data_IF_320925658270
#
_entry.id   IF_320925658270
#
_cell.length_a   1.000
_cell.length_b   1.000
_cell.length_c   1.000
_cell.angle_alpha   90.00
_cell.angle_beta   90.00
_cell.angle_gamma   90.00
#
_symmetry.space_group_name_H-M   'P 1'
#
loop_
_entity.id
_entity.type
_entity.pdbx_description
1 polymer ?
#
# COMPACT_ATOMS: atom_id res chain seq x y z
N UNK A 1 -33.83 -13.13 -13.92
CA UNK A 1 -33.21 -12.60 -13.19
C UNK A 1 -33.17 -12.47 -11.73
N UNK A 2 -31.95 -13.22 -11.25
CA UNK A 2 -32.14 -13.20 -9.47
C UNK A 2 -32.01 -11.72 -8.94
N UNK A 3 -32.75 -11.59 -8.01
CA UNK A 3 -32.50 -10.78 -7.13
C UNK A 3 -31.37 -11.15 -6.11
N UNK A 4 -30.21 -9.16 -6.17
CA UNK A 4 -29.30 -9.63 -5.17
C UNK A 4 -30.05 -10.23 -3.68
N UNK A 5 -29.55 -10.67 -3.11
CA UNK A 5 -29.75 -10.93 -1.53
C UNK A 5 -28.91 -9.63 -1.12
N UNK A 6 -29.91 -8.68 -0.52
CA UNK A 6 -29.20 -7.31 0.43
C UNK A 6 -28.12 -8.12 1.43
N UNK A 7 -26.98 -7.69 1.33
CA UNK A 7 -25.96 -7.82 2.69
C UNK A 7 -26.46 -7.57 3.69
N UNK A 8 -26.70 -8.40 4.79
CA UNK A 8 -27.38 -7.61 6.04
C UNK A 8 -26.51 -6.89 6.82
N UNK A 9 -26.53 -5.74 7.35
CA UNK A 9 -26.19 -4.47 8.00
C UNK A 9 -25.35 -5.12 9.02
N UNK A 10 -23.73 -5.58 8.36
CA UNK A 10 -22.71 -5.79 9.78
C UNK A 10 -23.13 -5.03 10.47
N UNK A 11 -23.61 -5.71 12.15
CA UNK A 11 -23.03 -4.61 13.46
C UNK A 11 -21.98 -3.75 13.24
N UNK A 12 -21.78 -2.63 13.78
CA UNK A 12 -20.69 -2.30 13.57
C UNK A 12 -19.84 -2.10 15.06
N UNK A 13 -19.03 -3.11 14.08
CA UNK A 13 -17.82 -3.20 16.08
C UNK A 13 -17.28 -1.48 16.60
N UNK A 14 -18.23 -1.83 18.05
CA UNK A 14 -17.61 -1.03 18.13
C UNK A 14 -16.32 -0.40 18.78
N UNK A 15 -15.42 0.44 18.41
CA UNK A 15 -14.24 0.22 18.77
C UNK A 15 -13.30 0.61 19.89
N UNK A 16 -12.98 -1.18 20.66
CA UNK A 16 -12.84 -0.94 21.84
C UNK A 16 -11.80 -0.22 22.78
N UNK A 17 -11.31 0.76 21.72
CA UNK A 17 -9.89 1.45 21.91
C UNK A 17 -10.18 2.20 21.09
N UNK A 18 -9.30 3.42 21.38
CA UNK A 18 -9.54 4.95 20.50
C UNK A 18 -8.74 5.99 20.88
N UNK A 19 -7.20 6.18 20.47
CA UNK A 19 -6.16 6.92 21.09
C UNK A 19 -5.27 7.32 19.41
N UNK A 20 -4.59 8.54 20.13
CA UNK A 20 -3.43 8.83 18.73
C UNK A 20 -2.21 8.20 18.95
N UNK A 21 -1.75 8.09 18.03
CA UNK A 21 -0.07 7.43 17.76
C UNK A 21 0.60 8.27 18.16
N UNK A 22 0.70 9.34 18.20
CA UNK A 22 1.06 10.61 18.59
C UNK A 22 0.43 12.11 18.61
N UNK A 23 0.68 13.01 19.45
CA UNK A 23 0.01 14.58 19.75
C UNK A 23 0.84 15.44 19.28
N UNK A 24 1.99 15.10 19.22
CA UNK A 24 2.89 16.07 18.35
C UNK A 24 4.31 15.41 17.40
N UNK A 25 4.53 15.62 16.66
CA UNK A 25 5.33 15.15 15.04
C UNK A 25 6.58 16.49 15.30
N UNK A 26 7.31 16.57 14.84
CA UNK A 26 8.63 17.20 14.05
C UNK A 26 8.00 17.62 12.36
N UNK A 27 6.91 17.32 12.08
CA UNK A 27 6.43 17.82 10.62
C UNK A 27 5.34 18.10 10.23
N UNK A 28 4.51 19.05 9.68
CA UNK A 28 3.42 19.63 10.06
C UNK A 28 2.05 18.98 9.34
N UNK A 29 2.70 17.65 8.28
CA UNK A 29 1.81 17.17 7.53
C UNK A 29 2.02 16.03 7.45
N UNK A 30 1.28 14.89 7.60
CA UNK A 30 1.64 13.50 7.22
C UNK A 30 0.06 12.78 6.59
N UNK A 31 0.10 11.74 5.61
CA UNK A 31 -0.41 11.22 5.03
C UNK A 31 -0.22 9.53 4.54
N UNK A 32 -1.11 9.11 3.87
CA UNK A 32 -1.36 7.28 3.86
C UNK A 32 -0.49 6.36 4.73
N UNK A 33 -1.48 6.64 5.04
CA UNK A 33 -1.07 5.64 6.86
C UNK A 33 -1.07 4.39 6.45
N UNK A 34 -0.51 3.43 7.11
CA UNK A 34 -0.69 2.06 7.05
C UNK A 34 -0.24 1.52 8.39
N UNK A 35 -0.94 0.22 9.12
CA UNK A 35 -0.27 -0.30 9.95
C UNK A 35 -0.77 -1.81 9.70
N UNK A 36 0.26 -2.37 10.24
CA UNK A 36 -0.06 -4.38 10.30
C UNK A 36 0.20 -4.71 11.92
N UNK A 37 -0.22 -5.86 11.78
CA UNK A 37 0.24 -6.66 13.27
C UNK A 37 1.58 -7.63 13.24
N UNK A 38 2.61 -7.24 14.27
CA UNK A 38 3.73 -8.14 14.15
C UNK A 38 3.59 -9.26 15.59
N UNK A 39 4.31 -10.43 15.81
CA UNK A 39 4.32 -11.25 17.01
C UNK A 39 5.15 -10.04 18.33
N UNK A 40 5.18 -8.85 18.26
CA UNK A 40 5.77 -8.18 19.64
C UNK A 40 4.32 -6.73 19.54
N UNK A 41 3.50 -6.82 18.69
CA UNK A 41 2.39 -5.72 18.75
C UNK A 41 2.28 -4.65 17.23
N UNK A 42 1.69 -3.55 17.39
CA UNK A 42 1.35 -3.26 16.15
C UNK A 42 2.05 -2.25 15.54
N UNK A 43 2.69 -2.14 14.01
CA UNK A 43 3.54 -1.26 13.67
C UNK A 43 2.95 -0.44 12.91
N UNK A 44 2.53 0.93 12.96
CA UNK A 44 2.15 2.07 12.14
C UNK A 44 3.12 2.47 11.47
N UNK A 45 3.29 3.15 10.00
CA UNK A 45 3.93 3.94 9.20
C UNK A 45 3.04 5.10 8.36
N UNK A 46 3.74 5.63 8.23
CA UNK A 46 2.86 7.16 7.38
C UNK A 46 4.07 7.99 6.84
N UNK A 47 4.08 8.73 5.34
CA UNK A 47 4.79 9.50 4.74
C UNK A 47 4.15 11.12 5.70
N UNK A 48 5.53 12.15 6.13
CA UNK A 48 5.62 12.88 7.03
C UNK A 48 6.67 14.13 6.59
N UNK A 49 6.21 15.41 6.46
CA UNK A 49 7.16 16.31 5.91
C UNK A 49 6.42 17.83 5.95
N UNK A 50 6.87 18.85 5.21
CA UNK A 50 6.36 20.24 5.20
C UNK A 50 5.06 20.19 4.42
N UNK A 51 4.50 19.26 3.22
CA UNK A 51 3.29 19.21 2.12
C UNK A 51 3.51 18.27 1.44
N UNK A 52 2.51 17.34 1.09
CA UNK A 52 2.64 16.73 -0.22
C UNK A 52 4.06 16.56 -1.20
N UNK A 53 4.72 16.03 -1.49
CA UNK A 53 5.51 15.99 -2.78
C UNK A 53 6.76 17.23 -2.51
N UNK A 54 6.95 17.39 -0.94
CA UNK A 54 8.04 18.17 -0.36
C UNK A 54 9.12 17.24 -0.33
N UNK A 55 10.56 17.95 -0.57
CA UNK A 55 12.04 17.09 -0.45
C UNK A 55 11.93 16.86 0.78
N UNK A 56 11.40 17.07 2.03
CA UNK A 56 11.70 16.76 3.15
C UNK A 56 10.39 16.12 3.67
N UNK A 57 9.55 15.21 2.13
CA UNK A 57 9.12 14.32 3.35
C UNK A 57 9.52 12.85 3.07
N UNK A 58 9.68 12.38 4.95
CA UNK A 58 9.75 11.06 4.68
C UNK A 58 9.20 10.45 5.20
N UNK A 59 9.27 8.98 5.69
CA UNK A 59 8.15 7.88 5.67
C UNK A 59 8.88 7.37 7.47
N UNK A 60 7.53 7.83 8.12
CA UNK A 60 8.06 7.77 9.80
C UNK A 60 7.03 6.78 10.14
N UNK A 61 7.52 6.00 11.47
CA UNK A 61 6.97 5.03 11.85
C UNK A 61 6.62 4.76 13.70
N UNK A 62 6.04 4.47 13.80
CA UNK A 62 5.72 3.86 15.36
C UNK A 62 5.37 2.74 15.62
N UNK A 63 5.84 2.42 16.86
CA UNK A 63 5.38 0.92 17.21
C UNK A 63 4.64 1.09 18.70
N UNK A 64 3.28 0.23 18.49
CA UNK A 64 2.62 0.27 20.08
C UNK A 64 3.10 -1.06 20.24
N UNK A 65 3.37 -0.43 21.85
CA UNK A 65 4.37 -1.80 22.94
C UNK A 65 3.47 -1.87 24.04
N UNK A 66 3.84 -2.66 24.98
CA UNK A 66 3.61 -2.22 26.40
C UNK A 66 3.19 -1.26 27.00
N UNK A 67 4.19 -0.32 27.01
CA UNK A 67 4.17 1.27 27.14
C UNK A 67 2.98 2.15 26.23
N UNK A 68 2.67 1.65 25.72
CA UNK A 68 1.91 2.48 24.54
C UNK A 68 2.60 2.83 23.25
N UNK A 69 2.42 3.53 22.22
CA UNK A 69 2.80 4.27 21.08
C UNK A 69 4.28 4.81 21.36
N UNK A 70 5.56 4.19 20.38
CA UNK A 70 6.69 5.07 20.72
C UNK A 70 6.74 6.37 19.74
N UNK A 71 7.21 7.65 20.18
CA UNK A 71 7.69 8.79 19.26
C UNK A 71 7.98 8.04 17.65
N UNK A 72 7.50 9.03 16.95
CA UNK A 72 7.78 8.84 15.34
C UNK A 72 9.20 8.72 15.34
N UNK A 73 9.46 8.12 14.55
CA UNK A 73 10.65 7.42 14.07
C UNK A 73 10.84 8.04 12.68
N UNK A 74 12.10 8.66 12.01
CA UNK A 74 12.20 8.42 10.14
C UNK A 74 12.77 7.43 9.80
N UNK A 75 12.41 6.53 9.27
CA UNK A 75 12.82 5.60 8.34
C UNK A 75 13.38 5.42 6.99
N UNK A 76 13.33 6.52 6.09
CA UNK A 76 13.29 6.43 5.28
C UNK A 76 13.50 8.30 4.77
N UNK A 77 14.47 8.84 4.40
CA UNK A 77 14.30 10.03 4.08
C UNK A 77 14.33 10.28 2.35
N UNK A 78 14.48 9.53 1.28
CA UNK A 78 14.41 9.95 -0.06
C UNK A 78 15.94 10.50 -0.36
N UNK A 79 16.85 9.74 0.55
CA UNK A 79 18.03 10.06 0.29
C UNK A 79 18.60 9.30 -1.09
N UNK A 80 19.26 9.57 -1.98
CA UNK A 80 19.88 8.69 -2.95
C UNK A 80 21.16 8.50 -2.79
N UNK A 81 22.19 7.85 -2.09
CA UNK A 81 23.41 7.87 -1.80
C UNK A 81 24.47 7.25 -3.47
N UNK A 82 24.58 8.43 -4.08
CA UNK A 82 26.15 8.25 -4.37
C UNK A 82 26.70 9.48 -4.98
N UNK A 83 27.07 10.50 -4.96
CA UNK A 83 27.06 12.01 -5.23
C UNK A 83 26.30 12.85 -4.75
N UNK A 84 26.08 14.37 -5.74
CA UNK A 84 25.09 15.50 -5.88
C UNK A 84 24.27 14.86 -5.44
N UNK A 85 23.84 15.36 -4.04
CA UNK A 85 22.31 14.74 -3.00
C UNK A 85 21.38 14.74 -3.75
N UNK A 86 20.70 14.65 -4.57
CA UNK A 86 19.02 14.91 -4.49
C UNK A 86 18.39 14.01 -4.03
N UNK A 87 17.75 14.59 -2.61
CA UNK A 87 16.19 13.95 -1.79
C UNK A 87 15.33 14.29 -3.22
N UNK A 88 14.55 13.25 -2.68
CA UNK A 88 12.90 13.44 -3.03
C UNK A 88 12.31 13.25 -2.03
N UNK A 89 11.02 13.25 -1.89
CA UNK A 89 10.31 12.68 -1.30
C UNK A 89 9.60 11.56 -1.38
N UNK A 90 9.44 11.17 -0.54
CA UNK A 90 9.00 9.74 0.02
C UNK A 90 7.24 9.42 -0.26
N UNK A 91 6.65 8.19 -0.28
CA UNK A 91 5.32 8.49 -0.89
C UNK A 91 4.83 7.16 -0.11
N UNK A 92 3.63 6.85 -0.10
CA UNK A 92 2.63 5.80 0.10
C UNK A 92 3.39 4.62 0.67
N UNK A 93 3.75 4.84 2.11
CA UNK A 93 4.02 3.49 2.38
C UNK A 93 3.18 2.45 2.77
N UNK A 94 3.87 0.94 3.07
CA UNK A 94 2.82 0.08 2.86
C UNK A 94 3.65 -1.10 3.81
N UNK A 95 3.15 -1.39 4.99
CA UNK A 95 3.39 -2.20 5.91
C UNK A 95 2.98 -3.52 5.66
N UNK A 96 3.63 -4.52 5.81
CA UNK A 96 3.25 -6.20 5.32
C UNK A 96 4.31 -6.73 6.55
N UNK A 97 3.73 -7.39 7.56
CA UNK A 97 4.67 -8.90 8.07
C UNK A 97 3.98 -10.33 7.27
N UNK A 98 5.01 -10.47 6.52
CA UNK A 98 5.37 -11.79 6.25
C UNK A 98 5.54 -12.74 7.10
N UNK A 99 4.48 -13.73 7.34
CA UNK A 99 4.01 -14.63 8.03
C UNK A 99 5.66 -15.61 8.34
N UNK A 100 5.76 -15.26 10.04
CA UNK A 100 7.28 -15.90 10.27
C UNK A 100 8.27 -15.54 9.79
N UNK A 101 7.98 -14.22 8.92
CA UNK A 101 9.69 -13.55 8.68
C UNK A 101 9.50 -11.90 8.62
N UNK A 102 10.04 -11.69 7.95
CA UNK A 102 10.25 -10.17 8.25
C UNK A 102 9.30 -9.51 8.53
N UNK A 103 9.34 -7.95 9.08
CA UNK A 103 8.03 -6.95 8.82
C UNK A 103 8.52 -6.20 7.53
N UNK A 104 8.30 -6.17 6.57
CA UNK A 104 8.58 -5.12 4.77
C UNK A 104 7.86 -4.38 4.81
N UNK A 105 8.24 -3.03 4.74
CA UNK A 105 7.76 -1.64 4.27
C UNK A 105 8.29 -1.08 3.03
N UNK A 106 7.27 -1.66 1.94
CA UNK A 106 7.25 -0.86 0.91
C UNK A 106 7.20 0.69 0.53
N UNK A 107 7.51 1.75 -0.02
CA UNK A 107 7.34 3.02 0.11
C UNK A 107 7.79 3.27 -1.73
N UNK A 108 7.52 4.63 -2.21
CA UNK A 108 8.24 5.28 -3.31
C UNK A 108 9.11 6.60 -2.75
N UNK A 109 9.99 6.59 -3.64
CA UNK A 109 11.01 7.65 -3.96
C UNK A 109 10.87 8.46 -5.15
N UNK A 110 10.79 9.29 -5.32
CA UNK A 110 10.82 10.67 -6.53
C UNK A 110 9.80 11.81 -6.22
N UNK A 111 10.36 12.51 -7.73
CA UNK A 111 9.67 14.08 -7.84
C UNK A 111 8.21 13.93 -7.58
N UNK A 112 7.47 12.78 -8.23
CA UNK A 112 6.54 12.90 -8.36
C UNK A 112 5.87 11.39 -8.70
N UNK A 113 4.01 11.27 -8.40
CA UNK A 113 3.17 9.70 -9.14
C UNK A 113 3.94 9.12 -10.53
N UNK A 114 4.20 10.19 -11.13
CA UNK A 114 4.56 9.83 -12.43
C UNK A 114 6.06 9.77 -13.10
N UNK A 115 6.40 9.34 -11.97
CA UNK A 115 8.33 9.56 -12.45
C UNK A 115 8.97 9.09 -11.07
N UNK A 116 7.87 8.28 -10.07
CA UNK A 116 8.49 7.35 -8.76
C UNK A 116 9.20 6.44 -9.28
N UNK A 117 9.80 5.51 -8.56
CA UNK A 117 9.83 4.01 -8.05
C UNK A 117 9.44 3.37 -6.94
N UNK A 118 9.41 2.28 -6.51
CA UNK A 118 9.46 1.22 -5.66
C UNK A 118 10.38 0.88 -5.11
N UNK A 119 10.62 1.02 -3.27
CA UNK A 119 11.93 0.70 -2.45
C UNK A 119 11.04 -0.10 -1.48
N UNK A 120 11.82 -1.05 -0.98
CA UNK A 120 11.55 -2.00 0.25
C UNK A 120 12.60 -1.85 1.13
N UNK A 121 12.25 -1.68 2.61
CA UNK A 121 13.05 -1.96 3.74
C UNK A 121 12.37 -2.73 4.46
N UNK A 122 13.46 -3.75 5.16
CA UNK A 122 12.73 -4.97 5.99
C UNK A 122 13.87 -5.08 7.39
N UNK A 123 12.65 -4.96 8.47
CA UNK A 123 12.78 -4.92 9.86
C UNK A 123 12.83 -6.72 10.52
N UNK A 124 13.57 -7.13 11.12
CA UNK A 124 13.78 -8.70 11.30
C UNK A 124 13.34 -8.80 13.13
N UNK A 125 13.33 -7.14 13.27
CA UNK A 125 12.96 -7.25 14.97
C UNK A 125 11.84 -6.34 15.56
N UNK A 126 11.02 -6.06 14.25
CA UNK A 126 9.78 -6.05 14.35
C UNK A 126 9.56 -4.30 14.36
N UNK A 127 10.23 -3.55 13.81
CA UNK A 127 10.21 -2.26 13.01
C UNK A 127 10.73 -1.45 14.22
N UNK A 128 11.72 -2.02 14.89
CA UNK A 128 13.24 -1.77 15.49
C UNK A 128 14.20 -0.85 14.82
N UNK A 129 14.82 -2.04 13.88
CA UNK A 129 15.78 -1.15 13.09
C UNK A 129 15.43 -2.08 11.87
N UNK A 130 15.99 -1.31 10.92
CA UNK A 130 15.81 -1.48 9.15
C UNK A 130 16.80 -1.42 8.53
N UNK A 131 17.13 -2.38 7.28
CA UNK A 131 17.79 -3.08 6.26
C UNK A 131 17.72 -1.57 5.95
N UNK A 132 18.93 -1.34 4.67
CA UNK A 132 18.91 -1.01 3.76
C UNK A 132 18.33 -0.68 2.03
N UNK A 133 17.48 0.13 2.39
CA UNK A 133 17.05 0.17 1.33
C UNK A 133 17.28 -0.45 0.17
N UNK A 134 16.35 -1.36 -0.72
CA UNK A 134 16.25 -2.29 -1.93
C UNK A 134 15.65 -1.38 -2.86
N UNK A 135 16.06 -1.07 -4.46
CA UNK A 135 15.15 -0.69 -5.12
C UNK A 135 14.31 -2.10 -5.66
N UNK A 136 12.97 -1.82 -6.47
CA UNK A 136 12.19 -3.02 -6.50
C UNK A 136 12.99 -2.68 -8.16
N UNK A 137 12.66 -4.13 -9.49
CA UNK A 137 12.76 -3.91 -10.42
C UNK A 137 12.35 -2.97 -11.33
N UNK A 138 12.72 -2.35 -12.56
CA UNK A 138 12.15 -1.62 -13.23
C UNK A 138 10.73 -1.62 -13.44
N UNK A 139 9.81 -0.78 -13.45
CA UNK A 139 8.64 -1.20 -14.04
C UNK A 139 7.89 -2.00 -12.64
N UNK A 140 8.20 -1.79 -12.09
CA UNK A 140 7.51 -2.29 -11.16
C UNK A 140 7.44 -1.71 -9.27
N UNK A 141 6.10 -1.27 -9.17
CA UNK A 141 5.98 -0.33 -7.99
C UNK A 141 5.56 -0.99 -6.36
N UNK A 142 5.50 -2.19 -6.51
CA UNK A 142 4.93 -2.77 -5.00
C UNK A 142 3.82 -2.38 -4.91
N UNK A 143 3.00 -2.81 -3.72
CA UNK A 143 2.15 -2.69 -3.28
C UNK A 143 1.74 -0.81 -3.48
N UNK A 144 1.23 -0.30 -4.26
CA UNK A 144 0.88 1.19 -4.67
C UNK A 144 0.65 1.76 -3.08
N UNK A 145 -0.25 2.03 -2.68
CA UNK A 145 -0.91 1.87 -1.12
C UNK A 145 -1.85 1.68 -0.69
N UNK A 146 -2.72 0.25 -0.79
CA UNK A 146 -2.87 -0.44 0.24
C UNK A 146 -1.91 -1.48 0.35
N UNK A 147 -2.47 -2.64 1.59
CA UNK A 147 -1.64 -3.64 1.71
C UNK A 147 -1.74 -4.78 0.29
N UNK A 148 -0.81 -6.06 0.24
CA UNK A 148 -0.74 -6.52 -0.46
C UNK A 148 -1.68 -8.18 0.08
N UNK A 149 -2.18 -8.86 -0.55
CA UNK A 149 -2.78 -10.40 0.07
C UNK A 149 -1.65 -10.99 0.02
N UNK A 150 -1.62 -12.44 0.88
CA UNK A 150 -0.89 -13.66 0.88
C UNK A 150 -1.83 -14.79 0.15
N UNK A 151 -1.87 -15.04 -1.06
CA UNK A 151 -2.28 -16.25 -1.42
C UNK A 151 -1.68 -17.80 -1.11
N UNK A 152 -2.86 -18.75 -0.46
CA UNK A 152 -2.86 -20.14 -0.09
C UNK A 152 -1.77 -20.43 -0.94
N UNK A 153 -1.49 -20.19 -2.16
CA UNK A 153 -0.37 -20.82 -3.25
C UNK A 153 1.48 -20.12 -2.62
N UNK A 154 1.15 -19.42 -1.54
CA UNK A 154 2.26 -18.15 -1.16
C UNK A 154 2.59 -17.10 -2.04
N UNK A 155 1.63 -16.67 -3.12
CA UNK A 155 2.11 -15.80 -3.75
C UNK A 155 1.44 -14.40 -3.26
N UNK A 156 2.46 -13.30 -3.14
CA UNK A 156 2.55 -11.98 -2.47
C UNK A 156 1.62 -10.89 -3.66
N UNK A 157 0.50 -11.02 -3.44
CA UNK A 157 -0.26 -10.00 -4.84
C UNK A 157 -0.97 -8.37 -4.10
N UNK A 158 0.28 -7.89 -4.66
CA UNK A 158 -0.08 -6.51 -4.94
C UNK A 158 -1.08 -5.74 -5.64
N UNK A 159 -1.58 -4.76 -4.90
CA UNK A 159 -2.78 -3.41 -5.50
C UNK A 159 -1.71 -2.87 -6.21
N UNK A 160 -1.74 -2.76 -7.38
CA UNK A 160 -0.62 -1.39 -7.75
C UNK A 160 -1.59 -0.46 -8.60
N UNK A 161 -1.08 0.72 -9.43
CA UNK A 161 -1.21 1.82 -10.23
C UNK A 161 -0.30 2.88 -11.06
N UNK A 162 -0.23 3.40 -12.46
CA UNK A 162 0.78 3.91 -12.21
C UNK A 162 -0.25 5.23 -13.15
N UNK A 163 0.47 6.09 -13.04
CA UNK A 163 0.02 8.09 -13.24
C UNK A 163 0.58 9.03 -14.36
N UNK A 164 1.26 8.13 -15.01
CA UNK A 164 2.12 8.96 -16.15
C UNK A 164 1.57 8.87 -17.71
N UNK A 165 0.21 7.65 -17.88
CA UNK A 165 -0.65 7.79 -18.70
C UNK A 165 -2.08 7.60 -18.58
N UNK A 166 -2.43 8.99 -18.04
CA UNK A 166 -3.69 8.51 -16.99
C UNK A 166 -3.41 7.42 -15.78
N UNK A 167 -4.59 7.31 -15.25
CA UNK A 167 -4.67 6.38 -13.65
C UNK A 167 -5.00 5.44 -14.49
N UNK A 168 -3.76 4.31 -14.41
CA UNK A 168 -4.30 2.75 -14.88
C UNK A 168 -3.77 1.33 -13.83
N UNK A 169 -4.63 0.81 -13.12
CA UNK A 169 -4.45 -0.04 -12.67
C UNK A 169 -4.03 -1.29 -12.97
N UNK A 170 -3.36 -2.20 -12.60
CA UNK A 170 -2.98 -3.86 -12.72
C UNK A 170 -2.31 -3.80 -10.77
N UNK A 171 -1.39 -5.41 -11.73
CA UNK A 171 -1.14 -5.99 -10.38
C UNK A 171 0.24 -6.12 -10.48
N UNK A 172 0.50 -6.65 -9.40
CA UNK A 172 2.21 -7.09 -9.24
C UNK A 172 1.84 -7.98 -7.70
N UNK A 173 2.93 -9.06 -8.40
CA UNK A 173 2.86 -10.10 -7.28
C UNK A 173 4.95 -10.75 -7.37
N UNK A 174 5.16 -11.23 -6.61
CA UNK A 174 6.30 -12.09 -6.00
C UNK A 174 5.61 -13.71 -5.84
N UNK A 175 6.17 -14.26 -5.93
CA UNK A 175 6.30 -16.08 -5.71
C UNK A 175 7.65 -16.40 -4.70
N UNK A 176 8.05 -15.41 -4.51
CA UNK A 176 9.71 -15.69 -3.69
C UNK A 176 9.72 -14.84 -2.80
N UNK A 177 8.82 -14.42 -1.97
CA UNK A 177 8.78 -13.16 -0.68
C UNK A 177 9.36 -11.46 -0.79
N UNK A 178 8.98 -11.56 -2.23
CA UNK A 178 9.52 -9.98 -2.79
C UNK A 178 10.98 -9.99 -3.32
N UNK A 179 12.19 -11.50 -3.85
CA UNK A 179 12.75 -11.29 -4.37
C UNK A 179 12.88 -11.07 -6.02
N UNK A 180 11.90 -11.62 -6.68
CA UNK A 180 11.21 -11.63 -8.37
C UNK A 180 10.18 -11.06 -8.38
N UNK A 181 9.70 -10.45 -9.02
CA UNK A 181 8.52 -10.07 -9.46
C UNK A 181 7.97 -9.61 -10.73
N UNK A 182 6.78 -10.33 -10.77
CA UNK A 182 5.95 -10.06 -12.17
C UNK A 182 4.46 -9.02 -12.03
N UNK A 183 4.06 -8.27 -13.27
CA UNK A 183 3.19 -7.67 -13.19
C UNK A 183 2.03 -7.92 -14.29
N UNK A 184 0.91 -7.63 -14.20
CA UNK A 184 -0.15 -7.95 -15.21
C UNK A 184 -0.21 -6.78 -16.30
N UNK A 185 -0.95 -6.51 -17.00
CA UNK A 185 -1.16 -5.96 -17.99
C UNK A 185 -2.07 -4.75 -17.40
N UNK A 186 -1.93 -3.82 -17.48
CA UNK A 186 -3.41 -2.75 -16.86
C UNK A 186 -4.32 -2.72 -17.29
N UNK A 187 -5.41 -2.94 -15.93
CA UNK A 187 -7.20 -3.15 -16.64
C UNK A 187 -7.97 -2.40 -17.33
N UNK A 188 -7.19 -1.02 -17.11
CA UNK A 188 -8.10 0.11 -17.87
C UNK A 188 -7.42 0.70 -18.96
N UNK A 189 -7.30 1.55 -19.40
CA UNK A 189 -7.05 2.56 -20.44
C UNK A 189 -6.44 4.05 -20.09
N UNK A 190 -7.00 4.19 -19.48
CA UNK A 190 -6.42 5.40 -17.90
C UNK A 190 -7.12 6.81 -17.97
N UNK A 191 -7.82 7.16 -19.56
CA UNK A 191 -8.57 8.43 -19.16
C UNK A 191 -10.45 7.88 -19.12
N UNK A 192 -10.73 7.30 -19.31
CA UNK A 192 -12.59 7.15 -18.94
C UNK A 192 -12.73 7.14 -17.64
N UNK A 193 -12.34 6.04 -17.30
CA UNK A 193 -12.39 5.70 -15.94
C UNK A 193 -11.69 5.96 -14.64
N UNK A 194 -10.60 6.00 -15.11
CA UNK A 194 -8.78 6.64 -14.31
C UNK A 194 -9.15 5.40 -13.29
N UNK A 195 -8.43 4.49 -13.01
CA UNK A 195 -8.33 3.87 -11.71
C UNK A 195 -7.14 3.71 -11.16
N UNK A 196 -7.06 3.67 -9.75
CA UNK A 196 -5.56 3.99 -8.82
C UNK A 196 -5.86 2.56 -7.42
N UNK A 197 -5.00 2.49 -6.66
CA UNK A 197 -5.07 2.15 -6.03
C UNK A 197 -5.99 0.98 -5.09
N UNK A 198 -5.33 0.05 -5.85
CA UNK A 198 -6.54 -1.35 -5.90
C UNK A 198 -6.29 -1.34 -4.32
N UNK A 199 -7.18 -2.08 -3.64
CA UNK A 199 -7.41 -2.75 -2.29
C UNK A 199 -7.97 -4.20 -2.49
N UNK A 200 -7.31 -5.23 -1.77
CA UNK A 200 -7.84 -6.81 -2.47
C UNK A 200 -8.33 -7.44 -1.25
N UNK A 201 -8.86 -7.92 -1.20
CA UNK A 201 -9.31 -9.02 -0.65
C UNK A 201 -9.81 -10.73 -1.15
N UNK A 202 -9.88 -11.77 -0.91
CA UNK A 202 -10.56 -12.71 -1.08
C UNK A 202 -11.75 -12.99 -0.29
N UNK A 203 -12.85 -13.69 -1.42
CA UNK A 203 -13.97 -14.83 -1.11
C UNK A 203 -13.64 -15.80 -0.34
N UNK A 204 -14.50 -16.37 -0.20
CA UNK A 204 -14.62 -17.36 0.42
C UNK A 204 -13.98 -18.99 -0.67
N UNK A 205 -14.79 -18.43 -1.60
CA UNK A 205 -14.61 -19.54 -3.34
C UNK A 205 -13.24 -19.20 -3.74
N UNK A 206 -12.51 -18.56 -3.06
CA UNK A 206 -10.65 -17.98 -3.78
C UNK A 206 -10.97 -17.01 -4.65
N UNK A 207 -12.32 -16.52 -5.12
CA UNK A 207 -12.01 -15.31 -6.30
C UNK A 207 -11.33 -13.84 -5.43
N UNK A 208 -10.96 -13.31 -5.93
CA UNK A 208 -9.90 -12.23 -5.77
C UNK A 208 -10.79 -10.93 -5.96
N UNK A 209 -10.99 -9.84 -5.53
CA UNK A 209 -11.51 -8.65 -5.89
C UNK A 209 -10.77 -7.33 -5.39
N UNK A 210 -11.08 -6.63 -6.13
CA UNK A 210 -10.04 -5.06 -6.02
C UNK A 210 -11.29 -4.03 -6.25
N UNK A 211 -11.02 -3.38 -5.15
CA UNK A 211 -11.34 -2.01 -5.02
C UNK A 211 -10.82 -1.33 -5.21
N UNK A 212 -11.26 -0.23 -6.52
CA UNK A 212 -10.64 1.02 -6.89
C UNK A 212 -10.34 2.67 -6.77
N UNK A 213 -10.51 3.42 -6.52
CA UNK A 213 -10.59 4.57 -6.71
C UNK A 213 -10.22 4.92 -8.09
N UNK A 214 -11.58 5.68 -8.37
CA UNK A 214 -11.80 5.95 -9.63
C UNK A 214 -11.77 7.76 -9.53
N UNK A 215 -11.96 8.28 -10.86
CA UNK A 215 -12.46 9.78 -11.40
C UNK A 215 -13.74 9.90 -11.06
N UNK A 216 -14.64 8.65 -11.05
CA UNK A 216 -16.20 9.36 -10.23
C UNK A 216 -16.74 8.94 -9.07
N UNK A 217 -17.66 9.81 -8.80
CA UNK A 217 -18.39 9.31 -7.35
C UNK A 217 -18.33 8.07 -6.43
N UNK A 218 -18.29 6.95 -7.17
CA UNK A 218 -18.58 5.43 -6.93
C UNK A 218 -17.38 4.80 -6.84
N UNK A 219 -16.67 4.09 -6.14
CA UNK A 219 -15.87 3.06 -6.22
C UNK A 219 -15.81 1.97 -7.33
N UNK A 220 -14.69 1.86 -8.42
CA UNK A 220 -14.90 0.65 -8.99
C UNK A 220 -14.30 -1.15 -8.74
N UNK A 221 -15.32 -1.97 -9.21
CA UNK A 221 -14.46 -3.50 -8.89
C UNK A 221 -14.26 -3.88 -10.39
N UNK A 222 -13.09 -5.12 -9.79
CA UNK A 222 -12.91 -5.97 -11.07
C UNK A 222 -12.31 -6.93 -9.97
N UNK A 223 -12.38 -8.72 -10.88
CA UNK A 223 -12.40 -9.87 -9.93
C UNK A 223 -11.15 -10.33 -10.32
N UNK A 224 -10.57 -11.58 -9.83
CA UNK A 224 -10.08 -12.44 -10.36
C UNK A 224 -9.70 -13.53 -9.92
N UNK A 225 -10.15 -14.75 -11.02
CA UNK A 225 -10.05 -16.45 -10.61
C UNK A 225 -8.98 -16.84 -10.61
N UNK A 226 -8.02 -16.40 -11.45
CA UNK A 226 -6.77 -17.21 -11.79
C UNK A 226 -5.59 -16.80 -10.84
N UNK A 227 -5.85 -16.37 -9.45
CA UNK A 227 -4.61 -16.05 -8.24
C UNK A 227 -3.83 -14.88 -9.12
N UNK A 228 -4.65 -13.80 -9.70
CA UNK A 228 -4.29 -12.10 -9.85
C UNK A 228 -3.89 -12.36 -11.41
N UNK A 229 -3.81 -13.11 -12.00
CA UNK A 229 -2.71 -13.09 -13.38
C UNK A 229 -3.39 -12.33 -14.59
N UNK A 230 -5.22 -12.52 -14.57
CA UNK A 230 -6.32 -11.53 -15.20
C UNK A 230 -7.48 -11.47 -14.73
N UNK A 231 -8.12 -10.32 -14.91
CA UNK A 231 -8.99 -9.60 -14.13
C UNK A 231 -10.14 -9.29 -15.13
N UNK A 232 -11.14 -9.61 -14.73
CA UNK A 232 -12.55 -8.72 -15.64
C UNK A 232 -12.56 -7.11 -15.89
N UNK A 233 -13.21 -6.93 -16.50
CA UNK A 233 -13.43 -5.97 -16.73
C UNK A 233 -14.32 -5.16 -15.68
N UNK A 234 -13.44 -3.90 -15.07
CA UNK A 234 -13.72 -3.27 -14.27
C UNK A 234 -15.40 -2.49 -14.31
N UNK A 235 -16.06 -2.66 -13.23
CA UNK A 235 -17.40 -1.79 -13.38
C UNK A 235 -18.03 -1.34 -12.12
N UNK A 236 -18.20 0.00 -12.28
CA UNK A 236 -18.91 0.56 -11.15
C UNK A 236 -19.60 -0.28 -9.79
N UNK A 237 -19.71 -0.09 -9.13
CA UNK A 237 -20.18 -0.30 -7.42
C UNK A 237 -21.19 0.84 -6.81
N UNK A 238 -22.32 0.56 -5.93
CA UNK A 238 -23.15 1.63 -5.60
C UNK A 238 -22.20 2.42 -4.17
N UNK A 239 -20.79 1.85 -3.73
CA UNK A 239 -20.21 2.39 -2.96
C UNK A 239 -19.32 3.68 -3.36
N UNK A 240 -19.28 5.10 -2.52
CA UNK A 240 -19.50 6.15 -2.80
C UNK A 240 -17.59 6.56 -2.75
N UNK A 241 -16.86 6.94 -3.70
CA UNK A 241 -15.74 7.43 -3.46
C UNK A 241 -15.78 8.86 -3.51
N UNK A 242 -13.90 9.61 -2.47
CA UNK A 242 -13.82 10.56 -2.53
C UNK A 242 -13.16 11.65 -3.42
#
# INVERSE_FOLDING_TARGET
MAAATPIAAAEAAQAETAEFIYESAPFPSCHASTIDETPQGLVAAWFGGKREGDPSVGIWVSRHTAAGWTTPVEVANGDQTSGDVKRFPCWNPVLFQVPGGALQLYYKVGPNPREWWGLVIESKDHGQTWSEPRRLPDGILGPIKNKPILLASGRLLSGSSTEHQGWRAHFEWSDDQGATWHKSAAINTGEELGLIQPTLFRLKDGTIVAYMRCRQRKIAESRSTDQGETWSTPHMIELPNN
#
